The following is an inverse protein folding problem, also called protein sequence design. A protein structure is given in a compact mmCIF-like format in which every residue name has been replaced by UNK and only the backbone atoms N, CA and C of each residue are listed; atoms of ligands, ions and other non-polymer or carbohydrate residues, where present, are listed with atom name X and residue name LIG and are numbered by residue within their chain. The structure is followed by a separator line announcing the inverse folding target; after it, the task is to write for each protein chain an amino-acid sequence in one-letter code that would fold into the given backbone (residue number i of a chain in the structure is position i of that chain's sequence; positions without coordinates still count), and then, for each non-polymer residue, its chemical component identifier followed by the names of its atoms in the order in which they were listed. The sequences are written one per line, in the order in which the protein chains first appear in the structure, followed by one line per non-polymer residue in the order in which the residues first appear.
data_IF_010047421263
#
_entry.id   IF_010047421263
#
_cell.length_a   1.000
_cell.length_b   1.000
_cell.length_c   1.000
_cell.angle_alpha   90.00
_cell.angle_beta   90.00
_cell.angle_gamma   90.00
#
_symmetry.space_group_name_H-M   'P 1'
#
loop_
_entity.id
_entity.type
_entity.pdbx_description
1 polymer ?
#
# COMPACT_ATOMS: atom_id res chain seq x y z
N UNK A 1 -49.17 -24.95 2.48
CA UNK A 1 -48.85 -25.91 1.20
C UNK A 1 -50.18 -26.85 0.51
N UNK A 2 -50.63 -28.20 1.60
CA UNK A 2 -51.15 -29.00 1.35
C UNK A 2 -52.42 -28.10 0.33
N UNK A 3 -53.23 -27.64 1.36
CA UNK A 3 -54.20 -26.93 0.74
C UNK A 3 -54.12 -26.17 -0.46
N UNK A 4 -53.08 -25.66 -1.28
CA UNK A 4 -53.18 -24.87 -2.15
C UNK A 4 -52.27 -26.05 -3.68
N UNK A 5 -52.06 -26.65 -3.07
CA UNK A 5 -51.77 -28.34 -3.91
C UNK A 5 -53.14 -29.07 -4.43
N UNK A 6 -53.73 -29.47 -3.34
CA UNK A 6 -55.02 -29.82 -3.40
C UNK A 6 -56.01 -29.23 -4.23
N UNK A 7 -56.09 -27.67 -3.83
CA UNK A 7 -56.69 -26.53 -4.71
C UNK A 7 -56.43 -26.91 -6.45
N UNK A 8 -55.09 -26.47 -6.15
CA UNK A 8 -54.87 -26.81 -7.94
C UNK A 8 -54.89 -28.30 -8.74
N UNK A 9 -54.96 -29.64 -8.01
CA UNK A 9 -55.61 -30.76 -8.16
C UNK A 9 -56.64 -31.00 -8.71
N UNK A 10 -57.62 -29.82 -7.44
CA UNK A 10 -58.82 -30.00 -8.15
C UNK A 10 -59.30 -29.19 -9.33
N UNK A 11 -58.84 -28.48 -9.46
CA UNK A 11 -58.90 -27.22 -11.26
C UNK A 11 -58.30 -28.00 -12.41
N UNK A 12 -57.27 -29.34 -12.58
CA UNK A 12 -57.34 -30.16 -13.51
C UNK A 12 -55.62 -29.74 -13.23
N UNK A 13 -55.05 -29.47 -12.77
CA UNK A 13 -53.71 -29.11 -12.69
C UNK A 13 -52.79 -30.41 -12.49
N UNK A 14 -51.69 -31.36 -12.70
CA UNK A 14 -51.10 -31.90 -12.52
C UNK A 14 -49.74 -31.35 -11.03
N UNK A 15 -50.29 -32.08 -9.79
CA UNK A 15 -49.66 -31.70 -8.94
C UNK A 15 -48.98 -33.21 -8.58
N UNK A 16 -47.52 -33.19 -8.44
CA UNK A 16 -46.94 -34.39 -7.91
C UNK A 16 -47.09 -34.32 -6.54
N UNK A 17 -46.98 -35.66 -5.88
CA UNK A 17 -47.25 -35.86 -4.38
C UNK A 17 -46.21 -35.38 -3.34
N UNK A 18 -44.92 -35.14 -3.91
CA UNK A 18 -43.34 -34.67 -3.45
C UNK A 18 -42.96 -33.48 -4.76
N UNK A 19 -41.76 -32.69 -4.25
CA UNK A 19 -40.64 -32.06 -5.02
C UNK A 19 -39.80 -33.22 -5.96
N UNK A 20 -39.54 -34.53 -5.00
CA UNK A 20 -38.67 -35.13 -5.95
C UNK A 20 -39.85 -36.05 -6.98
N UNK A 21 -40.87 -35.69 -6.73
CA UNK A 21 -41.99 -36.64 -8.14
C UNK A 21 -41.54 -35.74 -9.15
N UNK A 22 -41.30 -33.92 -9.51
CA UNK A 22 -42.11 -33.04 -9.63
C UNK A 22 -40.89 -33.29 -11.26
N UNK A 23 -39.75 -33.85 -11.50
CA UNK A 23 -39.13 -34.09 -12.60
C UNK A 23 -40.20 -35.28 -13.13
N UNK A 24 -40.51 -36.54 -12.63
CA UNK A 24 -41.25 -37.51 -12.88
C UNK A 24 -42.61 -37.11 -13.91
N UNK A 25 -43.46 -36.43 -12.71
CA UNK A 25 -44.46 -35.58 -13.42
C UNK A 25 -44.26 -34.63 -14.70
N UNK A 26 -43.35 -33.60 -15.06
CA UNK A 26 -43.17 -33.07 -16.16
C UNK A 26 -42.72 -33.85 -17.52
N UNK A 27 -42.16 -35.24 -17.24
CA UNK A 27 -41.64 -36.09 -18.14
C UNK A 27 -42.93 -36.32 -18.52
N UNK A 28 -43.55 -37.00 -17.91
CA UNK A 28 -45.09 -37.92 -18.29
C UNK A 28 -46.09 -36.45 -18.62
N UNK A 29 -46.10 -35.26 -18.82
CA UNK A 29 -46.84 -34.37 -19.51
C UNK A 29 -46.74 -34.08 -20.71
N UNK A 30 -45.30 -33.66 -20.82
CA UNK A 30 -44.73 -33.67 -21.54
C UNK A 30 -44.30 -35.13 -22.94
N UNK A 31 -44.89 -36.04 -22.32
CA UNK A 31 -44.76 -37.40 -23.70
C UNK A 31 -46.10 -36.99 -23.68
N UNK A 32 -46.77 -36.78 -22.80
CA UNK A 32 -48.57 -36.71 -23.08
C UNK A 32 -48.65 -35.41 -24.46
N UNK A 33 -47.84 -34.58 -24.35
CA UNK A 33 -48.34 -33.84 -25.63
C UNK A 33 -47.59 -33.83 -26.50
N UNK A 34 -46.59 -34.67 -26.58
CA UNK A 34 -45.88 -35.16 -27.88
C UNK A 34 -46.84 -36.43 -28.33
N UNK A 35 -47.61 -37.18 -27.62
CA UNK A 35 -48.55 -38.04 -28.37
C UNK A 35 -49.91 -37.45 -28.77
N UNK A 36 -50.40 -36.43 -28.09
CA UNK A 36 -51.77 -35.68 -28.84
C UNK A 36 -50.86 -34.66 -30.04
N UNK A 37 -50.17 -34.65 -30.08
CA UNK A 37 -49.24 -34.08 -31.45
C UNK A 37 -49.29 -32.07 -30.94
N UNK A 38 -49.01 -31.63 -29.93
CA UNK A 38 -49.35 -30.50 -29.12
C UNK A 38 -48.19 -29.89 -29.44
N UNK A 39 -46.97 -30.92 -29.18
CA UNK A 39 -45.99 -30.20 -29.58
C UNK A 39 -45.39 -31.12 -29.99
N UNK A 40 -43.73 -30.60 -30.97
CA UNK A 40 -43.14 -31.96 -31.99
C UNK A 40 -41.89 -31.78 -30.66
N UNK A 41 -41.28 -33.05 -31.60
CA UNK A 41 -39.87 -33.23 -31.05
C UNK A 41 -38.79 -32.43 -30.90
N UNK A 42 -37.81 -31.05 -30.37
CA UNK A 42 -37.44 -30.30 -30.46
C UNK A 42 -36.01 -30.88 -31.71
N UNK A 43 -35.97 -30.24 -32.67
CA UNK A 43 -34.41 -30.23 -33.45
C UNK A 43 -33.43 -29.48 -32.50
N UNK A 44 -32.65 -30.70 -32.02
CA UNK A 44 -31.18 -29.93 -31.85
C UNK A 44 -30.48 -29.63 -32.61
N UNK A 45 -29.86 -28.37 -32.66
CA UNK A 45 -29.26 -27.74 -33.44
C UNK A 45 -27.69 -28.90 -33.67
N UNK A 46 -27.28 -28.64 -34.37
CA UNK A 46 -26.02 -30.12 -35.01
C UNK A 46 -24.97 -29.24 -34.23
N UNK A 47 -24.81 -28.31 -33.62
CA UNK A 47 -23.58 -27.57 -32.65
C UNK A 47 -23.77 -26.40 -32.22
N UNK A 48 -23.95 -26.45 -31.01
CA UNK A 48 -24.34 -25.16 -29.76
C UNK A 48 -22.59 -24.20 -29.88
N UNK A 49 -23.16 -23.20 -30.30
CA UNK A 49 -22.09 -21.97 -30.50
C UNK A 49 -21.05 -21.77 -29.18
N UNK A 50 -19.58 -21.88 -29.15
CA UNK A 50 -18.48 -22.09 -28.29
C UNK A 50 -18.47 -20.62 -27.34
N UNK A 51 -19.36 -20.27 -26.84
CA UNK A 51 -18.24 -19.08 -25.91
C UNK A 51 -17.10 -18.94 -25.68
N UNK A 52 -16.29 -17.74 -25.60
CA UNK A 52 -14.94 -17.50 -25.31
C UNK A 52 -14.95 -17.91 -23.65
N UNK A 53 -13.85 -18.54 -22.88
CA UNK A 53 -13.62 -18.83 -21.50
C UNK A 53 -13.16 -17.11 -21.04
N UNK A 54 -13.75 -17.05 -19.52
CA UNK A 54 -12.86 -16.02 -19.38
C UNK A 54 -11.54 -16.22 -19.06
N UNK A 55 -10.67 -15.24 -18.80
CA UNK A 55 -9.66 -14.69 -18.47
C UNK A 55 -9.24 -15.95 -17.18
N UNK A 56 -9.85 -15.80 -16.41
CA UNK A 56 -9.90 -16.64 -14.84
C UNK A 56 -10.03 -18.19 -15.25
N UNK A 57 -10.74 -18.42 -15.68
CA UNK A 57 -11.32 -20.03 -16.77
C UNK A 57 -10.09 -20.37 -17.28
N UNK A 58 -9.46 -19.53 -18.25
CA UNK A 58 -8.04 -20.12 -19.13
C UNK A 58 -7.09 -20.22 -18.13
N UNK A 59 -7.06 -18.90 -17.06
CA UNK A 59 -5.50 -18.85 -16.11
C UNK A 59 -5.81 -20.41 -15.66
N UNK A 60 -6.81 -20.40 -14.85
CA UNK A 60 -6.98 -21.99 -13.62
C UNK A 60 -6.60 -22.94 -14.47
N UNK A 61 -7.06 -23.06 -15.98
CA UNK A 61 -6.86 -24.09 -16.86
C UNK A 61 -5.23 -23.87 -17.78
N UNK A 62 -4.37 -23.00 -16.85
CA UNK A 62 -2.90 -22.83 -17.71
C UNK A 62 -2.80 -22.79 -18.79
N UNK A 63 -3.62 -22.10 -19.27
CA UNK A 63 -4.40 -22.15 -21.36
C UNK A 63 -3.42 -20.50 -21.30
N UNK A 64 -3.84 -19.68 -20.63
CA UNK A 64 -3.01 -18.30 -20.51
C UNK A 64 -2.64 -17.53 -19.45
N UNK A 65 -0.95 -16.79 -19.27
CA UNK A 65 -0.70 -16.48 -18.46
C UNK A 65 -0.78 -14.81 -18.41
N UNK A 66 -1.26 -14.05 -17.25
CA UNK A 66 -1.39 -12.86 -17.37
C UNK A 66 -0.32 -12.22 -16.59
N UNK A 67 0.47 -11.58 -17.43
CA UNK A 67 1.73 -10.65 -17.16
C UNK A 67 1.22 -9.78 -16.07
N UNK A 68 2.09 -9.28 -14.76
CA UNK A 68 0.97 -8.46 -13.79
C UNK A 68 2.26 -6.74 -14.20
N UNK A 69 1.18 -5.84 -14.00
CA UNK A 69 1.48 -4.47 -14.62
C UNK A 69 2.49 -3.46 -13.96
N UNK A 70 2.11 -4.34 -12.54
CA UNK A 70 2.79 -3.32 -11.21
C UNK A 70 3.12 -4.59 -10.51
N UNK A 71 4.59 -4.28 -10.20
CA UNK A 71 5.21 -5.41 -9.10
C UNK A 71 5.39 -4.58 -7.99
N UNK A 72 5.35 -5.02 -6.77
CA UNK A 72 5.91 -4.92 -5.33
C UNK A 72 6.53 -5.80 -4.64
N UNK A 73 7.61 -5.19 -4.07
CA UNK A 73 8.50 -6.05 -3.26
C UNK A 73 8.39 -5.76 -1.62
N UNK A 74 8.13 -5.02 -1.12
CA UNK A 74 8.17 -4.59 0.29
C UNK A 74 6.66 -4.89 0.66
N UNK A 75 5.73 -5.07 0.27
CA UNK A 75 4.72 -5.45 1.24
C UNK A 75 3.55 -6.65 0.56
N UNK A 76 2.70 -7.48 1.01
CA UNK A 76 2.00 -8.13 0.69
C UNK A 76 0.89 -8.74 1.44
N UNK A 77 -0.15 -8.26 0.94
CA UNK A 77 -1.87 -8.80 2.06
C UNK A 77 -2.82 -9.92 1.49
N UNK A 78 -2.26 -10.79 0.61
CA UNK A 78 -2.71 -11.74 -0.15
C UNK A 78 -2.73 -13.31 0.71
N UNK A 79 -1.85 -13.09 2.02
CA UNK A 79 -1.97 -14.45 2.88
C UNK A 79 -2.63 -13.86 3.67
N UNK A 80 -2.72 -14.77 5.05
CA UNK A 80 -3.61 -14.66 6.17
C UNK A 80 -3.76 -13.44 6.69
N UNK A 81 -2.69 -12.75 6.83
CA UNK A 81 -2.03 -11.77 7.57
C UNK A 81 -1.28 -10.81 6.42
N UNK A 82 -1.09 -8.75 6.68
CA UNK A 82 -0.32 -8.53 6.10
C UNK A 82 0.97 -8.94 6.34
N UNK A 83 2.16 -8.58 5.37
CA UNK A 83 3.27 -8.49 6.01
C UNK A 83 4.10 -7.48 5.40
N UNK A 84 5.56 -7.04 5.67
CA UNK A 84 6.38 -6.16 6.02
C UNK A 84 7.53 -6.66 5.16
N UNK A 85 8.40 -6.72 4.32
CA UNK A 85 9.65 -7.60 3.19
C UNK A 85 9.30 -9.22 3.86
N UNK A 86 8.21 -9.70 3.74
CA UNK A 86 7.99 -10.83 4.04
C UNK A 86 7.79 -11.30 5.77
N UNK A 87 8.00 -10.47 6.58
CA UNK A 87 7.51 -10.47 8.27
C UNK A 87 6.13 -9.84 8.32
N UNK A 88 5.33 -11.11 8.94
CA UNK A 88 4.05 -11.03 9.42
C UNK A 88 3.92 -10.00 10.59
N UNK A 89 2.98 -8.92 10.18
CA UNK A 89 3.27 -7.90 11.19
C UNK A 89 2.70 -8.09 12.74
N UNK A 90 1.88 -9.17 12.80
CA UNK A 90 1.81 -10.37 14.05
C UNK A 90 2.92 -10.56 15.19
N UNK A 91 4.13 -11.23 14.16
CA UNK A 91 5.33 -11.20 14.48
C UNK A 91 6.04 -10.44 15.03
N UNK A 92 6.18 -9.27 13.97
CA UNK A 92 7.07 -7.88 14.66
C UNK A 92 6.44 -7.19 15.66
N UNK A 93 5.54 -7.59 16.18
CA UNK A 93 4.45 -6.58 17.48
C UNK A 93 5.14 -7.86 18.44
N UNK A 94 5.01 -9.00 18.22
CA UNK A 94 5.01 -9.89 19.05
C UNK A 94 6.23 -10.07 19.75
N UNK A 95 7.25 -10.02 18.50
CA UNK A 95 9.10 -9.49 19.08
C UNK A 95 9.21 -8.28 19.63
N UNK A 96 8.23 -7.21 19.82
CA UNK A 96 8.54 -5.85 20.58
C UNK A 96 9.34 -4.95 19.50
N UNK A 97 9.26 -5.41 17.95
CA UNK A 97 9.89 -4.30 17.20
C UNK A 97 9.06 -2.90 17.08
N UNK A 98 9.79 -1.98 16.89
CA UNK A 98 8.96 -0.70 16.43
C UNK A 98 9.17 -0.14 14.84
N UNK A 99 8.35 1.02 15.35
CA UNK A 99 7.93 1.85 14.07
C UNK A 99 9.06 1.45 12.99
N UNK A 100 10.28 2.06 14.06
CA UNK A 100 12.10 2.43 12.94
C UNK A 100 12.09 1.12 12.84
N UNK A 101 11.72 -0.05 12.86
CA UNK A 101 12.41 -0.85 12.12
C UNK A 101 11.66 -1.90 11.07
N UNK A 102 9.41 -1.05 11.09
CA UNK A 102 8.83 -1.00 9.88
C UNK A 102 9.55 -0.40 8.90
N UNK A 103 10.46 0.96 9.13
CA UNK A 103 10.63 2.18 8.03
C UNK A 103 11.48 1.10 7.92
N UNK A 104 12.75 0.25 8.26
CA UNK A 104 14.31 -0.59 7.40
C UNK A 104 13.16 -1.60 6.67
N UNK A 105 12.20 -2.26 7.25
CA UNK A 105 11.84 -3.14 6.24
C UNK A 105 11.26 -2.80 4.89
N UNK A 106 10.16 -1.26 5.29
CA UNK A 106 9.46 -1.25 4.17
C UNK A 106 10.58 0.16 3.42
N UNK A 107 11.71 0.61 3.34
CA UNK A 107 12.68 1.77 2.49
C UNK A 107 13.92 0.81 2.45
N UNK A 108 14.10 -0.47 3.52
CA UNK A 108 15.80 -0.53 3.11
C UNK A 108 15.68 -2.21 2.66
N UNK A 109 14.48 -2.80 2.91
CA UNK A 109 14.31 -3.92 2.97
C UNK A 109 14.79 -4.95 3.60
N UNK A 110 15.46 -4.51 5.13
CA UNK A 110 16.12 -4.86 5.95
C UNK A 110 15.68 -4.81 7.32
N UNK A 111 15.53 -6.04 8.32
CA UNK A 111 15.25 -5.78 9.87
C UNK A 111 16.72 -5.14 10.39
N UNK A 112 16.46 -3.99 10.32
CA UNK A 112 17.38 -2.99 10.90
C UNK A 112 18.13 -3.78 12.53
N UNK A 113 19.06 -3.28 13.03
CA UNK A 113 19.41 -3.59 14.13
C UNK A 113 18.38 -2.58 15.29
N UNK A 114 18.36 -3.08 16.50
CA UNK A 114 17.71 -2.18 17.54
C UNK A 114 18.78 -0.62 18.01
N UNK A 115 20.32 -1.02 17.14
CA UNK A 115 21.03 0.57 17.64
C UNK A 115 20.60 1.86 16.35
N UNK A 116 20.69 0.82 15.11
CA UNK A 116 19.57 1.48 13.87
C UNK A 116 18.50 2.56 13.94
N UNK A 117 17.35 0.93 14.47
CA UNK A 117 16.18 1.58 15.18
C UNK A 117 16.52 2.55 15.81
N UNK A 118 16.98 2.86 17.04
CA UNK A 118 17.37 3.54 17.46
C UNK A 118 17.80 5.06 17.49
N UNK A 119 18.66 5.23 16.54
CA UNK A 119 19.17 6.67 15.51
C UNK A 119 17.96 6.64 14.71
N UNK A 120 17.52 5.82 14.09
CA UNK A 120 15.99 6.42 13.13
C UNK A 120 15.05 7.00 14.15
N UNK A 121 14.72 6.59 15.27
CA UNK A 121 13.49 7.37 16.22
C UNK A 121 14.26 8.39 16.81
N UNK A 122 15.30 8.75 17.05
CA UNK A 122 15.88 10.16 17.34
C UNK A 122 15.29 10.90 16.65
N UNK A 123 16.13 10.88 14.97
CA UNK A 123 15.59 11.58 13.88
C UNK A 123 14.34 11.99 13.97
N UNK A 124 13.61 10.84 13.58
CA UNK A 124 12.59 11.44 13.91
C UNK A 124 12.08 12.28 14.93
N UNK A 125 11.70 11.70 16.24
CA UNK A 125 12.01 12.67 17.39
C UNK A 125 12.35 14.10 17.24
N UNK A 126 13.85 14.33 16.91
CA UNK A 126 14.21 15.58 16.39
C UNK A 126 13.90 16.83 15.64
N UNK A 127 13.09 16.13 14.02
CA UNK A 127 12.79 16.31 13.42
C UNK A 127 11.03 16.91 13.07
N UNK A 128 10.60 16.39 14.30
CA UNK A 128 9.22 16.21 14.10
C UNK A 128 8.33 17.93 14.16
N UNK A 129 8.77 18.71 14.77
CA UNK A 129 8.68 20.27 14.59
C UNK A 129 9.97 21.06 14.56
N UNK A 130 9.63 22.78 13.90
CA UNK A 130 10.73 23.27 14.47
C UNK A 130 9.72 24.95 14.40
N UNK A 131 8.75 24.98 15.19
CA UNK A 131 7.86 26.11 15.77
C UNK A 131 7.03 26.84 13.76
N UNK A 132 5.90 27.24 13.89
CA UNK A 132 5.15 27.93 12.95
C UNK A 132 5.77 28.81 11.34
N UNK A 133 6.72 29.28 11.96
CA UNK A 133 7.19 30.41 11.34
C UNK A 133 7.88 29.50 9.65
N UNK A 134 8.36 28.20 9.27
CA UNK A 134 9.12 27.63 8.63
C UNK A 134 7.96 27.31 7.47
N UNK A 135 8.56 27.51 5.83
CA UNK A 135 7.58 27.04 5.34
C UNK A 135 6.71 26.47 5.18
N UNK A 136 7.12 24.99 5.84
CA UNK A 136 5.65 23.88 5.56
C UNK A 136 4.90 24.38 6.60
N UNK A 137 5.19 24.34 7.73
CA UNK A 137 4.44 24.69 9.35
C UNK A 137 3.11 25.94 8.25
N UNK A 138 3.86 27.09 8.27
CA UNK A 138 3.43 27.79 7.85
C UNK A 138 2.17 27.87 6.36
N UNK A 139 2.64 26.68 5.28
CA UNK A 139 1.76 26.85 4.41
C UNK A 139 0.71 25.84 4.94
N UNK A 140 0.70 24.76 6.26
CA UNK A 140 -0.07 23.70 6.17
C UNK A 140 -1.26 24.76 7.35
N UNK A 141 -0.62 25.78 8.13
CA UNK A 141 -1.45 26.95 9.02
C UNK A 141 -2.43 27.51 8.06
N UNK A 142 -2.38 28.00 6.94
CA UNK A 142 -2.77 28.91 6.38
C UNK A 142 -3.90 27.58 5.44
N UNK A 143 -3.82 26.81 5.11
CA UNK A 143 -4.63 25.84 4.51
C UNK A 143 -6.04 25.52 5.71
N UNK A 144 -5.16 25.43 6.49
CA UNK A 144 -6.04 25.28 7.95
C UNK A 144 -7.34 26.42 7.96
N UNK A 145 -6.51 27.44 8.66
CA UNK A 145 -7.46 28.83 8.34
C UNK A 145 -8.10 29.05 7.61
N UNK A 146 -7.87 28.54 6.30
CA UNK A 146 -9.23 28.28 5.22
C UNK A 146 -10.48 27.64 5.02
N UNK A 147 -9.94 26.68 6.27
CA UNK A 147 -10.77 25.67 6.30
C UNK A 147 -10.73 24.01 5.55
N UNK A 148 -9.18 23.99 5.09
CA UNK A 148 -9.28 22.73 4.70
C UNK A 148 -9.29 21.85 4.83
N UNK A 149 -9.31 21.08 4.87
CA UNK A 149 -9.28 19.31 5.43
C UNK A 149 -8.19 18.71 6.18
N UNK A 150 -8.15 18.16 6.99
CA UNK A 150 -6.45 17.93 7.78
C UNK A 150 -5.32 17.27 6.62
N UNK A 151 -6.11 16.34 6.14
CA UNK A 151 -4.82 15.79 4.86
C UNK A 151 -4.35 16.78 3.92
N UNK A 152 -5.21 17.72 3.49
CA UNK A 152 -5.03 18.71 2.20
C UNK A 152 -4.20 19.68 2.81
N UNK A 153 -4.44 20.04 4.20
CA UNK A 153 -3.45 21.31 4.75
C UNK A 153 -2.22 20.65 4.91
N UNK A 154 -1.82 19.31 5.28
CA UNK A 154 -0.79 18.77 5.96
C UNK A 154 -0.12 18.63 4.35
N UNK A 155 -1.37 18.14 3.20
CA UNK A 155 -0.20 18.37 2.03
C UNK A 155 0.03 19.81 1.34
N UNK A 156 -0.29 20.68 1.53
CA UNK A 156 -0.24 21.97 1.49
C UNK A 156 1.22 22.42 1.90
N UNK A 157 1.67 21.80 3.46
CA UNK A 157 2.84 22.15 3.93
C UNK A 157 3.83 21.26 3.50
N UNK A 158 3.99 19.81 3.25
CA UNK A 158 4.70 18.89 2.53
C UNK A 158 5.23 19.24 1.61
N UNK A 159 4.34 19.65 0.51
CA UNK A 159 4.83 20.53 -0.77
C UNK A 159 5.86 21.22 -0.66
N UNK A 160 6.01 22.10 0.50
CA UNK A 160 6.90 23.22 1.03
C UNK A 160 8.27 22.89 0.47
N UNK A 161 8.70 21.31 1.33
CA UNK A 161 9.69 20.36 1.40
C UNK A 161 10.20 20.54 -0.10
N UNK A 162 11.75 21.10 0.15
CA UNK A 162 12.53 20.97 -1.17
C UNK A 162 13.84 21.49 -0.65
N UNK A 163 14.35 21.87 -1.90
CA UNK A 163 15.85 22.57 -1.61
C UNK A 163 16.41 23.43 -0.88
N UNK A 164 15.77 24.41 -0.48
CA UNK A 164 15.71 25.66 0.47
C UNK A 164 15.11 24.89 1.79
N UNK A 165 13.96 24.38 1.93
CA UNK A 165 13.23 23.62 3.50
C UNK A 165 13.43 22.42 3.18
N UNK A 166 14.10 21.79 4.11
CA UNK A 166 14.44 20.11 4.12
C UNK A 166 15.31 19.48 3.74
N UNK A 167 15.62 20.63 2.54
CA UNK A 167 16.62 19.44 1.46
C UNK A 167 18.25 19.44 2.16
N UNK A 168 18.98 20.40 3.02
CA UNK A 168 20.01 20.37 3.66
C UNK A 168 20.20 19.17 4.23
N UNK A 169 19.54 18.18 4.74
CA UNK A 169 20.24 16.71 5.16
C UNK A 169 20.42 15.97 3.82
N UNK A 170 19.63 15.97 2.54
CA UNK A 170 20.14 15.24 1.68
C UNK A 170 21.57 15.69 1.31
N UNK A 171 21.66 16.77 1.41
CA UNK A 171 23.33 17.62 0.28
C UNK A 171 23.85 17.40 1.02
N UNK A 172 23.91 17.62 2.43
CA UNK A 172 25.12 17.23 3.62
C UNK A 172 25.64 15.85 3.44
N UNK A 173 24.70 14.97 3.20
CA UNK A 173 24.48 13.29 3.30
C UNK A 173 25.44 13.35 1.79
N UNK A 174 24.67 14.04 0.67
CA UNK A 174 25.94 13.85 -0.58
C UNK A 174 27.37 14.13 -0.40
N UNK A 175 27.38 15.36 0.04
CA UNK A 175 29.00 16.04 -0.26
C UNK A 175 29.67 15.57 0.85
N UNK A 176 29.23 15.59 2.18
CA UNK A 176 30.04 14.62 3.17
C UNK A 176 30.78 12.82 2.42
N UNK A 177 29.51 12.58 1.97
CA UNK A 177 29.93 10.67 1.32
C UNK A 177 31.02 11.07 0.16
N UNK A 178 30.79 12.10 -0.62
CA UNK A 178 31.35 12.43 -1.80
C UNK A 178 33.10 12.65 -1.34
N UNK A 179 33.02 13.34 0.26
CA UNK A 179 34.42 14.21 0.31
C UNK A 179 35.07 12.94 0.81
N UNK A 180 34.49 11.99 1.77
CA UNK A 180 34.61 10.68 2.21
C UNK A 180 35.39 9.78 0.85
N UNK A 181 33.99 9.89 0.23
CA UNK A 181 34.78 8.38 -1.16
C UNK A 181 35.84 8.65 -1.86
N UNK A 182 36.23 9.87 -1.79
CA UNK A 182 36.89 10.45 -2.77
C UNK A 182 38.76 11.03 -1.71
N UNK A 183 38.66 10.35 -0.49
CA UNK A 183 39.77 10.65 0.77
C UNK A 183 40.45 12.09 0.53
N UNK A 184 39.26 13.08 0.49
CA UNK A 184 39.84 14.45 0.35
C UNK A 184 39.81 14.67 1.86
N UNK A 185 41.20 15.39 1.99
CA UNK A 185 41.12 16.37 3.53
C UNK A 185 40.58 17.45 3.54
N UNK A 186 40.51 17.82 4.60
CA UNK A 186 39.57 18.51 5.14
C UNK A 186 39.82 19.95 4.17
N UNK A 187 40.36 20.66 4.15
CA UNK A 187 40.40 21.80 3.60
C UNK A 187 40.56 21.71 2.42
N UNK A 188 40.88 20.76 1.48
CA UNK A 188 40.30 19.95 0.24
C UNK A 188 38.81 20.34 -0.40
N UNK A 189 38.47 19.39 0.25
CA UNK A 189 37.20 19.43 0.55
C UNK A 189 36.45 20.72 0.52
N UNK A 190 36.38 22.22 1.54
CA UNK A 190 35.98 23.33 1.74
C UNK A 190 36.67 24.23 0.56
N UNK A 191 37.73 23.86 0.38
CA UNK A 191 37.94 24.58 -1.42
C UNK A 191 37.02 24.07 -2.16
N UNK A 192 36.67 22.81 -2.60
CA UNK A 192 36.01 22.34 -3.70
C UNK A 192 34.46 22.71 -3.20
N UNK A 193 33.85 23.04 -2.21
CA UNK A 193 32.97 23.36 -1.70
C UNK A 193 32.54 24.92 -2.42
N UNK A 194 33.20 25.40 -1.60
CA UNK A 194 33.39 26.69 -2.23
C UNK A 194 33.51 27.39 -3.74
N UNK A 195 34.62 26.68 -4.68
CA UNK A 195 34.46 27.01 -5.95
C UNK A 195 33.42 26.50 -6.96
N UNK A 196 32.82 25.06 -6.08
CA UNK A 196 31.31 24.63 -7.08
C UNK A 196 29.91 24.69 -6.74
N UNK A 197 29.92 24.54 -5.23
CA UNK A 197 28.97 24.56 -4.54
C UNK A 197 28.19 25.57 -3.81
N UNK A 198 28.92 26.20 -3.01
CA UNK A 198 28.71 27.31 -1.81
C UNK A 198 28.74 27.10 -0.50
N UNK A 199 28.65 27.35 0.25
CA UNK A 199 28.65 27.03 1.60
C UNK A 199 28.23 25.70 1.70
N UNK A 200 28.88 24.79 2.70
CA UNK A 200 28.99 23.56 2.80
C UNK A 200 27.72 22.90 3.81
N UNK A 201 26.19 22.24 3.20
CA UNK A 201 25.33 21.90 3.97
C UNK A 201 25.76 21.71 4.94
N UNK A 202 24.52 21.63 5.97
CA UNK A 202 24.63 20.99 7.33
C UNK A 202 25.57 22.47 7.97
N UNK A 203 26.68 22.98 7.49
CA UNK A 203 27.45 23.25 8.08
C UNK A 203 26.81 24.74 8.69
N UNK A 204 26.80 25.43 9.59
CA UNK A 204 26.48 26.53 10.43
C UNK A 204 25.33 26.88 11.21
N UNK A 205 25.00 28.18 11.66
CA UNK A 205 23.47 27.94 12.76
C UNK A 205 23.58 29.58 12.88
N UNK A 206 22.34 29.71 12.86
CA UNK A 206 21.97 31.47 13.49
C UNK A 206 22.31 31.91 14.92
N UNK A 207 22.20 31.66 15.76
CA UNK A 207 22.40 31.31 17.53
C UNK A 207 23.56 30.38 17.95
N UNK A 208 23.68 29.24 17.28
CA UNK A 208 24.42 28.11 18.05
C UNK A 208 25.62 28.53 17.75
N UNK A 209 26.77 27.97 18.68
CA UNK A 209 28.22 28.19 18.50
C UNK A 209 28.90 26.95 19.35
N UNK A 210 30.12 26.92 18.75
CA UNK A 210 31.09 26.16 19.94
C UNK A 210 30.67 26.17 21.33
N UNK A 211 30.32 27.23 22.01
CA UNK A 211 30.43 27.70 23.16
C UNK A 211 28.91 27.30 23.91
N UNK A 212 27.89 27.59 22.61
CA UNK A 212 26.59 27.53 23.07
C UNK A 212 25.98 26.63 21.90
N UNK A 213 26.39 25.35 21.97
CA UNK A 213 26.03 23.86 21.50
C UNK A 213 24.78 23.75 21.21
N UNK A 214 23.86 23.49 19.96
CA UNK A 214 22.76 22.98 19.57
C UNK A 214 22.50 21.45 20.66
N UNK A 215 21.67 21.86 21.53
CA UNK A 215 21.16 20.50 22.13
C UNK A 215 20.84 19.09 21.56
N UNK A 216 20.29 19.54 20.18
CA UNK A 216 19.52 18.32 19.19
C UNK A 216 20.96 17.97 18.59
N UNK A 217 21.87 18.08 18.26
CA UNK A 217 23.27 17.89 17.09
C UNK A 217 23.91 16.98 18.76
N UNK A 218 24.13 18.01 19.64
CA UNK A 218 24.95 17.27 21.16
C UNK A 218 24.19 15.69 21.25
N UNK A 219 22.56 15.29 21.22
CA UNK A 219 22.00 14.30 21.51
C UNK A 219 22.25 13.27 20.34
N UNK A 220 22.25 13.92 19.33
CA UNK A 220 22.12 12.43 18.19
C UNK A 220 23.15 12.10 18.32
N UNK A 221 24.48 13.27 18.16
CA UNK A 221 25.80 12.55 18.21
C UNK A 221 26.87 12.26 19.17
N UNK A 222 25.91 12.32 20.37
CA UNK A 222 26.51 11.94 22.07
C UNK A 222 25.44 10.08 21.56
N UNK A 223 24.69 9.46 20.92
CA UNK A 223 24.59 8.33 21.15
C UNK A 223 25.05 7.68 19.51
N UNK A 224 25.60 8.25 18.50
CA UNK A 224 26.21 8.02 17.67
C UNK A 224 27.83 7.32 17.72
N UNK A 225 28.35 8.26 18.77
CA UNK A 225 29.87 8.13 19.15
C UNK A 225 29.64 6.35 19.73
#
# INVERSE_FOLDING_TARGET
ARAKSDALKNAGAIVPATFGALGPAIKEAYQEMLKSGLVKEPVEPASLPKLPKTVEEAMKADEVMVAPLIRTTISGDRGDEPCYDGYPASELINKGYEIPHIVGLLWDKRLISKQEAEIIKRIMMLSADHGPCVSGALGTIIAACAGIGMSQSVAAGLIMIGPRFGGAVTDAGRYFKYAVDNKMAVDEFLVYMKKNHGPVPGIGHRVKSLRNPDKRVKELVGYVK
#
